data_IF_416081102196
#
_entry.id   IF_416081102196
#
_cell.length_a   1.000
_cell.length_b   1.000
_cell.length_c   1.000
_cell.angle_alpha   90.00
_cell.angle_beta   90.00
_cell.angle_gamma   90.00
#
_symmetry.space_group_name_H-M   'P 1'
#
loop_
_entity.id
_entity.type
_entity.pdbx_description
1 polymer ?
#
# COMPACT_ATOMS: atom_id res chain seq x y z
N UNK A 1 -2.76 -3.46 18.85
CA UNK A 1 -2.36 -3.20 17.26
C UNK A 1 -0.44 -2.78 17.39
N UNK A 2 -0.09 -2.99 15.92
CA UNK A 2 1.40 -2.98 15.86
C UNK A 2 1.06 -1.73 14.71
N UNK A 3 2.35 -0.75 14.69
CA UNK A 3 2.65 -0.04 13.49
C UNK A 3 4.13 0.30 13.32
N UNK A 4 4.52 -0.44 11.72
CA UNK A 4 5.53 -0.52 10.92
C UNK A 4 5.62 0.74 10.09
N UNK A 5 6.60 1.57 9.86
CA UNK A 5 6.95 2.67 8.99
C UNK A 5 8.08 2.32 8.43
N UNK A 6 8.21 3.20 7.23
CA UNK A 6 9.77 3.00 6.46
C UNK A 6 9.32 4.60 5.94
N UNK A 7 10.63 5.04 6.06
CA UNK A 7 10.95 6.20 5.54
C UNK A 7 11.76 6.58 3.95
N UNK A 8 11.37 7.33 3.10
CA UNK A 8 12.37 7.15 1.53
C UNK A 8 12.64 8.52 1.34
N UNK A 9 13.71 9.18 0.57
CA UNK A 9 13.94 10.13 0.16
C UNK A 9 13.89 10.34 -1.74
N UNK A 10 13.19 11.26 -2.14
CA UNK A 10 13.09 11.37 -3.74
C UNK A 10 13.66 12.77 -4.05
N UNK A 11 14.08 13.05 -5.28
CA UNK A 11 14.97 13.96 -5.63
C UNK A 11 13.57 15.06 -6.35
N UNK A 12 12.35 14.45 -6.44
CA UNK A 12 11.31 15.12 -7.31
C UNK A 12 10.38 15.71 -6.36
N UNK A 13 9.33 16.70 -6.79
CA UNK A 13 8.65 17.37 -5.89
C UNK A 13 7.83 16.49 -5.34
N UNK A 14 7.11 17.20 -4.26
CA UNK A 14 6.08 16.59 -2.99
C UNK A 14 4.84 15.93 -3.70
N UNK A 15 4.35 16.72 -5.16
CA UNK A 15 3.46 16.68 -5.75
C UNK A 15 3.68 15.35 -6.32
N UNK A 16 4.96 15.31 -7.25
CA UNK A 16 5.10 14.41 -8.03
C UNK A 16 5.07 12.63 -7.17
N UNK A 17 6.08 12.92 -5.80
CA UNK A 17 6.10 11.67 -5.09
C UNK A 17 4.77 11.12 -4.81
N UNK A 18 3.78 12.28 -3.89
CA UNK A 18 2.24 11.94 -3.64
C UNK A 18 1.37 11.63 -4.69
N UNK A 19 1.57 11.98 -6.00
CA UNK A 19 0.90 11.44 -7.39
C UNK A 19 1.46 10.01 -7.34
N UNK A 20 2.62 9.64 -7.48
CA UNK A 20 2.83 8.20 -8.00
C UNK A 20 2.64 6.81 -6.38
N UNK A 21 2.91 7.60 -5.74
CA UNK A 21 2.49 6.94 -4.16
C UNK A 21 1.20 6.80 -4.24
N UNK A 22 -0.26 7.85 -4.59
CA UNK A 22 -1.66 7.79 -4.46
C UNK A 22 -1.81 6.58 -5.51
N UNK A 23 -1.21 6.38 -6.78
CA UNK A 23 -1.53 6.07 -7.55
C UNK A 23 -1.44 4.38 -7.45
N UNK A 24 -2.79 3.42 -7.41
CA UNK A 24 -3.08 2.05 -6.89
C UNK A 24 -2.30 1.07 -8.30
N UNK A 25 -2.31 1.87 -9.63
CA UNK A 25 -1.78 1.28 -10.49
C UNK A 25 -0.02 1.32 -10.57
N UNK A 26 0.82 1.91 -9.50
CA UNK A 26 1.81 2.23 -9.39
C UNK A 26 2.03 1.14 -7.99
N UNK A 27 1.43 1.67 -7.16
CA UNK A 27 2.03 0.64 -5.68
C UNK A 27 1.30 -0.18 -5.38
N UNK A 28 0.17 -0.70 -5.82
CA UNK A 28 -0.67 -1.74 -6.20
C UNK A 28 0.23 -3.28 -6.69
N UNK A 29 0.91 -2.39 -7.69
CA UNK A 29 1.63 -4.11 -8.87
C UNK A 29 1.93 -5.00 -8.17
N UNK A 30 2.86 -4.77 -6.78
CA UNK A 30 3.22 -5.90 -5.92
C UNK A 30 2.02 -6.66 -5.92
N UNK A 31 0.52 -6.82 -5.26
CA UNK A 31 -0.11 -7.51 -4.72
C UNK A 31 -0.90 -8.09 -5.87
N UNK A 32 -0.68 -6.96 -7.25
CA UNK A 32 -1.30 -8.09 -8.30
C UNK A 32 -0.38 -8.40 -9.46
N UNK A 33 0.87 -8.67 -9.36
CA UNK A 33 2.02 -9.34 -9.73
C UNK A 33 2.34 -10.62 -9.19
N UNK A 34 2.63 -11.74 -9.70
CA UNK A 34 3.00 -12.57 -8.84
C UNK A 34 4.23 -12.79 -8.48
N UNK A 35 4.76 -13.39 -7.21
CA UNK A 35 6.02 -13.01 -6.29
C UNK A 35 6.04 -13.93 -5.52
N UNK A 36 7.60 -14.63 -4.71
CA UNK A 36 7.53 -14.66 -4.02
C UNK A 36 6.76 -14.99 -2.65
N UNK A 37 7.22 -13.77 -2.44
CA UNK A 37 5.60 -13.22 -0.61
C UNK A 37 4.48 -13.61 -1.00
N UNK A 38 4.01 -13.45 -2.18
CA UNK A 38 2.83 -13.89 -2.56
C UNK A 38 2.36 -14.91 -2.95
N UNK A 39 3.43 -15.84 -2.77
CA UNK A 39 4.07 -17.34 -3.02
C UNK A 39 2.83 -17.94 -4.27
N UNK A 40 3.36 -17.01 -5.36
CA UNK A 40 2.84 -17.22 -6.96
C UNK A 40 1.35 -16.87 -6.62
N UNK A 41 0.73 -16.14 -6.28
CA UNK A 41 -0.39 -15.82 -5.97
C UNK A 41 -0.46 -14.62 -6.82
N UNK A 42 -1.86 -13.73 -6.89
CA UNK A 42 -2.23 -12.60 -7.22
C UNK A 42 -3.48 -12.16 -6.69
N UNK A 43 -3.74 -10.88 -6.63
CA UNK A 43 -4.65 -10.58 -6.17
C UNK A 43 -5.05 -9.16 -7.64
N UNK A 44 -6.65 -9.50 -7.34
CA UNK A 44 -7.43 -8.57 -8.50
C UNK A 44 -8.09 -7.29 -7.85
N UNK A 45 -7.76 -6.26 -8.40
CA UNK A 45 -8.03 -5.07 -7.91
C UNK A 45 -9.33 -4.40 -8.65
N UNK A 46 -10.34 -3.89 -8.13
CA UNK A 46 -12.08 -3.40 -8.63
C UNK A 46 -11.94 -2.28 -7.65
N UNK A 47 -12.26 -1.29 -8.53
CA UNK A 47 -12.67 0.19 -7.89
C UNK A 47 -13.99 0.33 -7.56
N UNK A 48 -14.65 0.23 -6.24
CA UNK A 48 -15.81 0.14 -5.90
C UNK A 48 -16.89 1.65 -6.04
N UNK A 49 -15.93 2.58 -6.36
CA UNK A 49 -16.30 4.57 -6.57
C UNK A 49 -15.51 4.95 -8.09
N UNK A 50 -16.19 5.77 -8.65
CA UNK A 50 -15.78 6.34 -10.17
C UNK A 50 -14.56 7.35 -9.44
N UNK A 51 -14.21 8.03 -8.70
CA UNK A 51 -13.36 8.15 -7.95
C UNK A 51 -11.96 7.30 -7.79
N UNK A 52 -11.07 7.28 -8.79
CA UNK A 52 -10.01 6.09 -8.49
C UNK A 52 -9.13 6.69 -7.26
N UNK A 53 -9.11 7.72 -6.83
CA UNK A 53 -7.80 8.33 -5.96
C UNK A 53 -9.04 9.55 -5.03
N UNK A 54 -8.69 10.41 -3.86
CA UNK A 54 -9.02 10.89 -2.98
C UNK A 54 -10.22 10.64 -1.93
N UNK A 55 -10.44 12.03 -1.56
CA UNK A 55 -11.18 10.83 0.07
C UNK A 55 -12.46 10.44 -0.41
N UNK A 56 -12.89 9.49 0.10
CA UNK A 56 -14.21 8.30 -0.10
C UNK A 56 -13.64 7.60 -1.24
N UNK A 57 -12.67 7.47 -1.85
CA UNK A 57 -12.09 5.96 -3.03
C UNK A 57 -12.16 4.80 -1.99
N UNK A 58 -12.93 4.00 -2.82
CA UNK A 58 -13.10 2.64 -2.24
C UNK A 58 -12.84 1.71 -3.01
N UNK A 59 -12.06 0.61 -2.85
CA UNK A 59 -11.47 -0.34 -4.02
C UNK A 59 -11.46 -1.79 -3.03
N UNK A 60 -11.47 -2.94 -4.16
CA UNK A 60 -11.49 -4.20 -3.30
C UNK A 60 -10.48 -5.00 -3.65
N UNK A 61 -9.66 -5.59 -3.29
CA UNK A 61 -9.24 -6.71 -3.47
C UNK A 61 -9.52 -7.97 -3.24
N UNK A 62 -9.45 -8.95 -4.55
CA UNK A 62 -9.83 -10.37 -4.50
C UNK A 62 -9.28 -11.36 -4.92
N UNK A 63 -9.04 -12.41 -4.21
CA UNK A 63 -7.81 -13.62 -4.81
C UNK A 63 -7.63 -14.33 -3.81
N UNK A 64 -6.37 -14.54 -3.98
CA UNK A 64 -6.00 -16.48 -3.13
C UNK A 64 -4.01 -15.33 -3.19
N UNK A 65 -4.21 -16.08 -1.53
CA UNK A 65 -2.96 -15.96 -0.93
C UNK A 65 -2.79 -17.30 0.00
N UNK A 66 -1.24 -17.89 -0.43
CA UNK A 66 -1.31 -18.92 0.43
C UNK A 66 -2.72 -20.27 0.51
N UNK A 67 -3.00 -20.55 -0.78
CA UNK A 67 -4.33 -21.08 -1.27
C UNK A 67 -5.53 -20.99 -0.42
N UNK A 68 -5.18 -19.91 0.70
CA UNK A 68 -6.75 -19.11 1.01
C UNK A 68 -6.95 -17.96 0.75
N UNK A 69 -8.41 -17.97 0.61
CA UNK A 69 -9.23 -16.68 -0.28
C UNK A 69 -9.18 -15.66 0.65
N UNK A 70 -9.13 -14.66 -0.18
CA UNK A 70 -8.82 -13.25 0.08
C UNK A 70 -9.72 -11.89 -0.55
N UNK A 71 -10.45 -11.47 0.82
CA UNK A 71 -11.80 -10.73 -0.02
C UNK A 71 -11.58 -9.44 0.88
N UNK A 72 -11.49 -8.36 0.79
CA UNK A 72 -11.67 -6.98 1.63
C UNK A 72 -11.42 -5.49 0.58
N UNK A 73 -12.44 -5.37 1.37
CA UNK A 73 -12.19 -3.30 0.76
C UNK A 73 -11.70 -2.54 1.92
N UNK A 74 -11.20 -1.69 1.05
CA UNK A 74 -10.43 -0.41 1.83
C UNK A 74 -10.51 1.05 1.17
N UNK A 75 -11.29 1.92 2.10
CA UNK A 75 -11.38 3.20 1.56
C UNK A 75 -9.99 4.26 2.19
N UNK A 76 -10.48 5.12 1.37
CA UNK A 76 -9.37 6.47 2.10
C UNK A 76 -10.27 7.50 2.75
N UNK A 77 -9.78 7.29 3.92
CA UNK A 77 -10.50 8.38 4.88
C UNK A 77 -9.78 9.30 5.48
N UNK A 78 -8.64 9.67 4.86
CA UNK A 78 -7.88 11.28 4.64
C UNK A 78 -7.40 11.09 3.84
N UNK A 79 -7.83 12.40 3.07
CA UNK A 79 -6.66 13.28 1.75
C UNK A 79 -6.30 14.38 1.94
N UNK A 80 -5.14 14.43 1.85
CA UNK A 80 -4.55 15.96 1.76
C UNK A 80 -3.70 15.84 0.54
N UNK A 81 -3.53 16.84 -0.77
CA UNK A 81 -3.66 16.71 -1.83
C UNK A 81 -1.49 17.10 -1.29
N UNK A 82 -0.64 16.63 -2.10
CA UNK A 82 0.48 16.34 -1.60
C UNK A 82 0.75 16.72 -0.64
N UNK A 83 0.52 15.79 0.82
CA UNK A 83 0.46 15.94 2.04
C UNK A 83 0.57 14.59 2.33
N UNK A 84 -0.71 14.44 2.96
CA UNK A 84 -1.08 13.20 3.65
C UNK A 84 -2.45 12.27 2.90
N UNK A 85 -1.91 10.72 3.02
CA UNK A 85 -2.98 10.00 2.66
C UNK A 85 -3.26 8.92 3.63
N UNK A 86 -4.60 8.71 4.26
CA UNK A 86 -4.98 7.60 5.08
C UNK A 86 -5.69 6.70 4.62
N UNK A 87 -5.33 5.75 4.21
CA UNK A 87 -6.25 4.50 4.06
C UNK A 87 -6.33 2.99 5.04
N UNK A 88 -7.76 2.63 4.84
CA UNK A 88 -7.78 1.31 5.68
C UNK A 88 -8.99 0.03 5.31
N UNK A 89 -8.66 -1.08 5.62
CA UNK A 89 -10.06 -1.94 5.34
C UNK A 89 -11.03 -1.35 6.09
N UNK A 90 -12.28 -1.59 5.71
CA UNK A 90 -13.58 -1.34 6.12
C UNK A 90 -14.48 -2.71 6.02
N UNK A 91 -15.51 -2.37 6.62
CA UNK A 91 -16.83 -4.08 7.00
C UNK A 91 -15.73 -4.99 7.27
N UNK A 92 -16.45 -6.42 6.64
CA UNK A 92 -16.18 -7.63 7.00
C UNK A 92 -14.75 -7.60 6.30
N UNK A 93 -13.63 -8.14 6.55
CA UNK A 93 -12.49 -8.19 5.91
C UNK A 93 -11.76 -10.14 6.26
N UNK A 94 -11.75 -10.75 4.62
CA UNK A 94 -10.81 -11.89 4.71
C UNK A 94 -9.33 -11.63 4.52
N UNK A 95 -8.69 -11.30 5.62
CA UNK A 95 -7.50 -11.51 5.48
C UNK A 95 -6.85 -12.56 6.46
N UNK A 96 -5.58 -12.60 5.68
CA UNK A 96 -4.63 -14.01 6.49
C UNK A 96 -4.21 -13.63 7.82
N UNK A 97 -3.15 -12.75 7.59
CA UNK A 97 -2.11 -12.34 8.50
C UNK A 97 -2.51 -11.19 9.39
N UNK A 98 -3.63 -10.40 8.87
CA UNK A 98 -4.08 -9.40 9.45
C UNK A 98 -5.98 -9.71 9.76
N UNK A 99 -6.38 -9.09 10.79
CA UNK A 99 -7.75 -8.95 10.71
C UNK A 99 -8.57 -7.53 10.26
N UNK A 100 -7.61 -6.41 9.76
CA UNK A 100 -7.58 -5.10 10.24
C UNK A 100 -6.32 -4.42 9.38
N UNK A 101 -6.48 -3.56 8.87
CA UNK A 101 -4.66 -2.62 8.62
C UNK A 101 -5.49 -1.37 8.46
N UNK A 102 -4.55 -0.43 8.77
CA UNK A 102 -4.49 0.91 7.99
C UNK A 102 -3.38 1.20 7.47
N UNK A 103 -3.10 2.11 6.38
CA UNK A 103 -2.01 2.80 5.98
C UNK A 103 -1.80 4.24 6.07
N UNK A 104 -0.93 4.70 6.39
CA UNK A 104 -0.64 6.40 6.17
C UNK A 104 0.80 6.48 5.52
N UNK A 105 0.44 7.44 4.78
CA UNK A 105 1.35 8.38 3.70
C UNK A 105 1.57 9.74 3.97
N UNK A 106 2.55 9.92 4.40
CA UNK A 106 3.14 11.73 4.59
C UNK A 106 4.04 12.11 3.73
N UNK A 107 3.86 13.13 3.08
CA UNK A 107 4.76 13.38 2.36
C UNK A 107 5.12 15.40 2.64
N UNK A 108 6.50 15.41 2.50
CA UNK A 108 6.98 16.59 3.36
C UNK A 108 8.60 17.02 2.36
N UNK A 109 7.84 18.15 1.81
CA UNK A 109 9.19 19.09 1.24
C UNK A 109 10.58 19.00 1.90
N UNK A 110 11.74 18.54 1.35
CA UNK A 110 12.95 18.68 2.62
C UNK A 110 14.14 19.52 1.45
N UNK A 111 15.19 20.42 1.66
CA UNK A 111 15.73 20.89 1.17
C UNK A 111 16.34 20.51 -0.23
N UNK A 112 16.38 19.38 -0.22
CA UNK A 112 16.84 18.59 -1.60
C UNK A 112 16.26 17.67 -1.87
N UNK A 113 14.67 17.76 -2.24
CA UNK A 113 13.58 16.85 -2.39
C UNK A 113 12.53 17.07 -1.68
N UNK A 114 12.20 15.14 -1.81
CA UNK A 114 10.88 15.11 -0.91
C UNK A 114 11.30 13.94 0.00
N UNK A 115 10.51 14.17 0.93
CA UNK A 115 10.72 12.94 2.23
C UNK A 115 9.07 12.24 1.92
N UNK A 116 9.18 11.05 1.84
CA UNK A 116 8.05 10.39 2.07
C UNK A 116 7.98 9.02 3.47
N UNK A 117 6.71 9.03 4.26
CA UNK A 117 7.25 8.10 5.37
C UNK A 117 5.16 7.42 4.99
N UNK A 118 6.00 6.24 4.64
CA UNK A 118 5.08 4.92 4.63
C UNK A 118 4.94 4.04 5.93
N UNK A 119 3.15 4.15 6.53
CA UNK A 119 3.20 3.20 7.58
C UNK A 119 2.35 2.22 7.55
N UNK A 120 2.21 0.84 7.97
CA UNK A 120 1.50 -0.23 8.17
C UNK A 120 1.10 -0.18 9.56
N UNK A 121 -0.41 0.21 9.86
CA UNK A 121 -1.03 -0.14 10.91
C UNK A 121 -1.82 -1.18 11.26
N UNK A 122 -1.73 -2.52 11.92
CA UNK A 122 -2.68 -3.74 11.66
C UNK A 122 -3.07 -4.40 13.21
N UNK A 123 -4.34 -4.80 12.80
CA UNK A 123 -4.56 -5.81 14.55
C UNK A 123 -4.57 -7.18 14.00
N UNK A 124 -3.83 -8.06 14.33
CA UNK A 124 -3.97 -9.56 14.93
C UNK A 124 -4.99 -10.06 14.51
N UNK A 125 -5.07 -11.37 13.99
CA UNK A 125 -6.42 -12.36 13.69
C UNK A 125 -6.92 -12.71 14.73
N UNK A 126 -8.31 -13.26 14.83
CA UNK A 126 -8.40 -13.89 16.28
C UNK A 126 -8.64 -15.35 15.99
N UNK A 127 -8.87 -16.03 14.54
CA UNK A 127 -8.61 -17.30 14.97
C UNK A 127 -7.05 -18.20 15.00
N UNK A 128 -7.03 -18.87 15.44
CA UNK A 128 -5.40 -19.24 16.08
C UNK A 128 -4.41 -19.59 14.75
N UNK A 129 -4.89 -20.62 14.35
CA UNK A 129 -3.83 -20.77 12.72
C UNK A 129 -3.45 -18.97 12.20
N UNK A 130 -4.63 -18.14 11.71
CA UNK A 130 -3.88 -16.95 10.97
C UNK A 130 -3.14 -16.55 12.65
N UNK A 131 -3.41 -16.50 13.93
CA UNK A 131 -2.65 -15.24 14.69
C UNK A 131 -1.42 -16.38 15.05
N UNK A 132 -0.81 -17.84 14.25
CA UNK A 132 0.43 -18.07 14.69
C UNK A 132 0.73 -17.82 13.34
N UNK A 133 0.65 -17.56 11.96
CA UNK A 133 0.82 -16.90 10.62
C UNK A 133 1.27 -15.46 10.61
N UNK A 134 0.56 -14.94 11.68
CA UNK A 134 0.62 -13.12 12.20
C UNK A 134 1.98 -13.25 12.48
N UNK A 135 2.16 -13.74 13.69
CA UNK A 135 3.26 -13.72 14.26
C UNK A 135 4.38 -13.83 13.83
N UNK A 136 4.37 -14.83 13.14
CA UNK A 136 6.17 -15.43 12.08
C UNK A 136 5.74 -14.40 11.13
N UNK A 137 4.82 -14.09 10.25
CA UNK A 137 5.21 -13.53 8.95
C UNK A 137 4.49 -11.87 8.64
N UNK A 138 3.61 -11.39 9.56
CA UNK A 138 2.67 -10.19 9.83
C UNK A 138 4.30 -9.03 9.72
N UNK A 139 5.24 -8.81 10.47
CA UNK A 139 5.73 -7.50 10.16
C UNK A 139 7.20 -8.22 9.26
N UNK A 140 7.24 -9.27 8.57
CA UNK A 140 8.11 -9.60 7.33
C UNK A 140 7.43 -9.25 6.24
N UNK A 141 6.25 -9.22 6.07
CA UNK A 141 5.31 -8.82 4.99
C UNK A 141 4.95 -7.57 5.05
N UNK A 142 4.68 -6.99 6.10
CA UNK A 142 4.86 -5.23 5.65
C UNK A 142 5.90 -4.68 5.67
N UNK A 143 7.32 -4.78 6.11
CA UNK A 143 8.15 -4.77 5.47
C UNK A 143 8.52 -4.62 4.21
N UNK A 144 8.31 -5.57 3.78
CA UNK A 144 8.49 -6.09 2.83
C UNK A 144 7.42 -5.47 1.49
N UNK A 145 6.12 -5.15 1.94
CA UNK A 145 5.15 -4.57 1.11
C UNK A 145 5.31 -2.88 1.24
N UNK A 146 5.47 -2.26 2.44
CA UNK A 146 6.34 -0.36 2.55
C UNK A 146 7.26 -0.67 1.63
N UNK A 147 8.57 -1.21 1.52
CA UNK A 147 9.50 -1.34 0.48
C UNK A 147 9.03 -1.45 -0.72
N UNK A 148 8.59 -2.54 -1.46
CA UNK A 148 7.58 -2.10 -2.44
C UNK A 148 7.19 -1.09 -3.41
N UNK A 149 6.53 -0.86 -2.31
CA UNK A 149 5.08 0.19 -2.91
C UNK A 149 6.18 1.83 -2.75
N UNK A 150 6.62 1.99 -2.09
CA UNK A 150 8.38 3.27 -1.62
C UNK A 150 8.93 3.22 -3.44
N UNK A 151 9.54 2.12 -3.42
CA UNK A 151 9.96 1.36 -4.87
C UNK A 151 9.85 1.46 -5.78
N UNK A 152 8.73 1.00 -5.65
CA UNK A 152 8.24 1.40 -7.21
C UNK A 152 7.57 2.75 -7.37
N UNK A 153 7.21 3.43 -7.17
CA UNK A 153 7.58 4.94 -6.96
C UNK A 153 8.19 5.31 -7.54
N UNK A 154 9.37 5.08 -6.83
CA UNK A 154 10.37 5.87 -7.28
C UNK A 154 10.94 5.24 -8.55
N UNK A 155 10.76 4.14 -9.08
CA UNK A 155 10.95 3.59 -10.50
C UNK A 155 10.04 4.24 -11.10
N UNK A 156 9.06 4.07 -10.95
CA UNK A 156 8.41 5.00 -12.12
C UNK A 156 8.57 6.47 -12.24
N UNK A 157 8.80 7.23 -10.90
CA UNK A 157 8.98 8.51 -11.42
C UNK A 157 10.62 8.94 -12.24
N UNK A 158 11.41 7.94 -11.93
CA UNK A 158 12.84 7.98 -12.54
C UNK A 158 12.28 7.53 -14.42
N UNK A 159 11.39 6.68 -14.96
CA UNK A 159 10.56 6.83 -15.75
C UNK A 159 10.33 7.65 -16.67
N UNK A 160 9.73 8.27 -15.78
CA UNK A 160 9.24 9.76 -16.35
C UNK A 160 9.78 10.90 -16.56
N UNK A 161 11.22 10.66 -15.85
CA UNK A 161 11.87 11.71 -15.97
C UNK A 161 12.55 11.47 -17.38
N UNK A 162 12.92 10.35 -17.49
CA UNK A 162 13.59 9.99 -18.87
C UNK A 162 13.04 10.24 -19.82
N UNK A 163 11.46 9.72 -20.09
CA UNK A 163 10.80 10.22 -21.35
C UNK A 163 10.04 11.77 -21.56
N UNK A 164 10.66 12.40 -20.63
CA UNK A 164 10.26 13.58 -20.40
C UNK A 164 11.28 14.77 -21.96
N UNK A 165 13.03 14.21 -21.38
CA UNK A 165 13.83 14.69 -21.94
C UNK A 165 14.26 13.71 -23.22
N UNK A 166 13.69 13.21 -24.11
CA UNK A 166 13.27 12.83 -25.06
C UNK A 166 12.67 13.46 -25.99
#
# INVERSE_FOLDING_TARGET
MKTIRRIETYNPSAHEVFKSIDDLGVTGMHMTQSSMMMMGSKLNLEFLTNNHTGLGSKYRWTGKMMAMKMDFTVEVTKWIKDQEKIWETIGEAKLIIYSWYRMHLNVQPIMNGTKAELSISYKKPKRFFNRVLSFLFADLYCKWCLRKMLGDAKRSLKTKIISSRV
#
